data_IF_200731645572
#
_entry.id   IF_200731645572
#
_cell.length_a   1.000
_cell.length_b   1.000
_cell.length_c   1.000
_cell.angle_alpha   90.00
_cell.angle_beta   90.00
_cell.angle_gamma   90.00
#
_symmetry.space_group_name_H-M   'P 1'
#
loop_
_entity.id
_entity.type
_entity.pdbx_description
1 polymer ?
#
# COMPACT_ATOMS: atom_id res chain seq x y z
N UNK A 1 56.31 13.87 18.15
CA UNK A 1 55.15 12.75 18.28
C UNK A 1 54.14 13.59 17.66
N UNK A 2 54.61 13.51 15.63
CA UNK A 2 53.20 13.98 14.85
C UNK A 2 52.50 12.95 14.63
N UNK A 3 50.71 13.84 15.06
CA UNK A 3 49.39 13.06 14.30
C UNK A 3 49.37 13.39 13.42
N UNK A 4 49.36 12.27 12.87
CA UNK A 4 48.57 12.08 11.22
C UNK A 4 47.22 12.38 11.50
N UNK A 5 46.44 13.60 11.10
CA UNK A 5 45.35 13.62 11.09
C UNK A 5 44.65 12.82 9.09
N UNK A 6 43.84 11.55 9.65
CA UNK A 6 43.36 10.82 8.35
C UNK A 6 42.15 11.54 8.22
N UNK A 7 41.93 12.01 6.99
CA UNK A 7 40.46 12.23 6.28
C UNK A 7 39.35 11.24 7.10
N UNK A 8 38.54 11.44 7.23
CA UNK A 8 37.25 10.34 6.83
C UNK A 8 37.32 9.78 6.20
N UNK A 9 36.87 8.51 5.60
CA UNK A 9 36.68 8.00 4.29
C UNK A 9 35.44 8.39 4.35
N UNK A 10 35.19 9.14 3.32
CA UNK A 10 33.93 9.21 2.71
C UNK A 10 33.34 8.05 2.11
N UNK A 11 32.37 7.10 2.69
CA UNK A 11 31.66 6.24 2.47
C UNK A 11 31.18 6.44 0.63
N UNK A 12 31.88 5.46 -0.34
CA UNK A 12 31.64 5.34 -1.59
C UNK A 12 29.84 5.16 -1.76
N UNK A 13 29.25 6.09 -2.09
CA UNK A 13 27.78 6.31 -2.18
C UNK A 13 28.32 5.21 -3.81
N UNK A 14 27.07 4.30 -2.99
CA UNK A 14 26.72 2.85 -3.89
C UNK A 14 26.02 3.20 -5.27
N UNK A 15 26.84 2.93 -6.16
CA UNK A 15 25.85 3.38 -7.41
C UNK A 15 24.57 3.21 -7.75
N UNK A 16 23.56 3.55 -7.69
CA UNK A 16 21.83 3.08 -8.39
C UNK A 16 22.25 2.22 -9.22
N UNK A 17 21.51 0.58 -8.65
CA UNK A 17 21.60 -0.71 -10.00
C UNK A 17 20.83 -0.47 -10.55
N UNK A 18 20.37 -0.65 -11.62
CA UNK A 18 19.20 -0.71 -12.67
C UNK A 18 18.21 -1.96 -12.38
N UNK A 19 18.66 -2.63 -11.78
CA UNK A 19 17.68 -4.17 -10.83
C UNK A 19 17.23 -3.34 -9.59
N UNK A 20 17.81 -2.84 -8.80
CA UNK A 20 16.70 -2.02 -7.61
C UNK A 20 15.27 -1.00 -7.91
N UNK A 21 14.76 -1.47 -7.32
CA UNK A 21 13.39 -1.04 -7.53
C UNK A 21 13.30 0.57 -7.33
N UNK A 22 13.66 1.69 -8.12
CA UNK A 22 13.09 2.93 -8.83
C UNK A 22 12.85 3.28 -7.07
N UNK A 23 13.54 4.02 -6.42
CA UNK A 23 13.11 4.71 -5.38
C UNK A 23 11.85 6.04 -5.65
N UNK A 24 11.06 5.74 -4.45
CA UNK A 24 9.77 7.02 -4.88
C UNK A 24 10.48 8.10 -4.17
N UNK A 25 10.29 8.92 -5.12
CA UNK A 25 10.93 10.31 -5.20
C UNK A 25 10.08 11.52 -4.77
N UNK A 26 9.92 12.56 -3.61
CA UNK A 26 9.29 12.92 -3.49
C UNK A 26 9.21 14.35 -4.24
N UNK A 27 8.78 15.22 -5.25
CA UNK A 27 8.74 16.21 -6.23
C UNK A 27 7.64 17.07 -5.68
N UNK A 28 7.95 18.70 -5.68
CA UNK A 28 7.15 19.85 -5.73
C UNK A 28 7.55 20.60 -6.39
N UNK A 29 5.94 20.87 -7.07
CA UNK A 29 5.41 21.96 -8.35
C UNK A 29 6.38 23.54 -7.79
N UNK A 30 7.52 23.70 -9.40
CA UNK A 30 7.63 25.43 -8.64
C UNK A 30 7.69 25.21 -10.58
N UNK A 31 7.06 27.17 -10.64
CA UNK A 31 7.25 27.89 -11.46
C UNK A 31 7.95 27.09 -12.45
N UNK A 32 7.25 26.29 -13.66
CA UNK A 32 8.33 25.42 -15.10
C UNK A 32 8.90 24.30 -14.53
N UNK A 33 9.32 23.92 -13.41
CA UNK A 33 9.73 22.72 -12.86
C UNK A 33 9.25 21.85 -11.65
N UNK A 34 10.00 20.20 -11.53
CA UNK A 34 9.79 19.72 -10.02
C UNK A 34 11.15 19.93 -9.89
N UNK A 35 10.94 20.09 -8.42
CA UNK A 35 12.27 20.17 -7.15
C UNK A 35 12.17 19.04 -6.12
N UNK A 36 12.95 18.24 -5.64
CA UNK A 36 13.09 17.67 -4.35
C UNK A 36 12.00 18.61 -3.22
N UNK A 37 11.30 17.75 -2.90
CA UNK A 37 10.35 18.24 -1.62
C UNK A 37 10.90 18.20 -0.47
N UNK A 38 11.81 17.43 0.29
CA UNK A 38 12.93 17.43 1.33
C UNK A 38 14.05 17.16 0.71
N UNK A 39 14.73 17.42 2.10
CA UNK A 39 16.53 17.29 1.76
C UNK A 39 16.65 15.88 1.75
N UNK A 40 15.73 14.17 2.24
CA UNK A 40 15.83 13.47 1.68
C UNK A 40 15.82 12.97 0.25
N UNK A 41 14.82 13.57 -0.08
CA UNK A 41 14.38 13.62 -1.73
C UNK A 41 15.62 14.54 -2.35
N UNK A 42 16.44 15.06 -2.11
CA UNK A 42 17.55 15.79 -2.60
C UNK A 42 18.72 14.93 -2.70
N UNK A 43 18.94 13.98 -1.42
CA UNK A 43 19.74 13.27 -1.12
C UNK A 43 19.38 11.70 -2.09
N UNK A 44 18.40 11.48 -2.03
CA UNK A 44 17.77 9.86 -2.92
C UNK A 44 18.00 10.59 -4.56
N UNK A 45 18.30 11.71 -5.29
CA UNK A 45 18.05 12.14 -6.37
C UNK A 45 19.60 12.13 -6.52
N UNK A 46 20.43 12.79 -5.74
CA UNK A 46 21.86 13.15 -5.57
C UNK A 46 22.31 11.26 -6.09
N UNK A 47 22.01 10.78 -4.93
CA UNK A 47 22.46 9.46 -5.27
C UNK A 47 22.19 8.26 -6.97
N UNK A 48 21.19 9.18 -8.19
CA UNK A 48 20.92 8.35 -8.99
C UNK A 48 22.15 9.00 -10.21
N UNK A 49 22.86 10.35 -9.59
CA UNK A 49 24.29 10.35 -10.31
C UNK A 49 23.64 10.87 -11.77
N UNK A 50 22.46 11.33 -11.70
CA UNK A 50 22.22 12.05 -12.84
C UNK A 50 23.10 12.94 -13.67
N UNK A 51 22.92 13.08 -15.05
CA UNK A 51 23.42 14.40 -15.88
C UNK A 51 22.73 15.30 -16.23
N UNK A 52 23.31 16.52 -16.45
CA UNK A 52 22.74 17.85 -17.15
C UNK A 52 22.36 17.40 -18.34
N UNK A 53 21.08 17.85 -18.77
CA UNK A 53 20.38 17.10 -19.88
C UNK A 53 20.04 16.03 -20.52
N UNK A 54 20.26 15.05 -19.40
CA UNK A 54 19.81 13.81 -19.45
C UNK A 54 18.51 13.96 -19.44
N UNK A 55 17.91 12.43 -20.51
CA UNK A 55 15.90 12.72 -20.65
C UNK A 55 15.89 11.88 -19.63
N UNK A 56 14.69 11.60 -18.50
CA UNK A 56 15.05 10.68 -17.52
C UNK A 56 12.85 10.61 -17.86
N UNK A 57 12.43 9.54 -17.95
CA UNK A 57 11.15 9.61 -17.41
C UNK A 57 10.42 8.99 -15.90
N UNK A 58 9.69 9.54 -15.84
CA UNK A 58 8.95 9.41 -14.65
C UNK A 58 7.71 9.20 -14.13
N UNK A 59 7.58 8.34 -13.70
CA UNK A 59 5.85 7.88 -13.04
C UNK A 59 5.55 8.98 -12.06
N UNK A 60 4.26 9.96 -12.54
CA UNK A 60 4.14 11.21 -11.56
C UNK A 60 2.91 10.69 -10.75
N UNK A 61 2.35 10.86 -9.34
CA UNK A 61 1.40 10.11 -8.69
C UNK A 61 1.35 11.58 -7.71
N UNK A 62 0.52 11.41 -7.21
CA UNK A 62 0.04 12.22 -5.86
C UNK A 62 0.58 11.46 -4.73
N UNK A 63 0.62 12.51 -3.38
CA UNK A 63 0.98 12.72 -2.23
C UNK A 63 -0.48 11.80 -1.70
N UNK A 64 -0.39 10.71 -1.05
CA UNK A 64 -1.33 10.14 -0.33
C UNK A 64 -1.60 11.55 0.79
N UNK A 65 -2.91 11.29 0.89
CA UNK A 65 -3.47 11.97 1.73
C UNK A 65 -3.46 11.12 3.37
N UNK A 66 -2.83 11.57 3.93
CA UNK A 66 -2.53 11.12 5.65
C UNK A 66 -3.91 10.31 6.32
N UNK A 67 -4.49 11.24 6.10
CA UNK A 67 -6.23 11.00 6.82
C UNK A 67 -7.04 10.01 6.06
N UNK A 68 -6.63 9.50 4.84
CA UNK A 68 -7.29 8.27 4.57
C UNK A 68 -6.71 7.07 4.83
N UNK A 69 -5.40 6.95 5.13
CA UNK A 69 -4.67 5.91 5.58
C UNK A 69 -5.53 5.52 7.13
N UNK A 70 -5.68 6.64 7.90
CA UNK A 70 -6.44 6.47 9.24
C UNK A 70 -7.78 6.26 8.98
N UNK A 71 -8.40 6.54 8.31
CA UNK A 71 -9.76 6.17 7.86
C UNK A 71 -9.71 4.84 7.47
N UNK A 72 -8.66 4.25 6.79
CA UNK A 72 -9.13 2.70 6.20
C UNK A 72 -9.15 1.63 7.61
N UNK A 73 -7.59 2.39 8.29
CA UNK A 73 -7.72 1.46 9.20
C UNK A 73 -9.02 1.70 10.29
N UNK A 74 -9.58 2.87 10.73
CA UNK A 74 -11.05 2.84 11.01
C UNK A 74 -12.19 2.23 10.45
N UNK A 75 -12.18 1.96 9.13
CA UNK A 75 -13.08 0.95 8.61
C UNK A 75 -12.80 -0.27 9.31
N UNK A 76 -11.38 -0.78 9.02
CA UNK A 76 -11.15 -1.94 9.70
C UNK A 76 -11.73 -2.29 11.03
N UNK A 77 -11.68 -0.90 12.16
CA UNK A 77 -12.34 -1.39 13.26
C UNK A 77 -13.50 -1.15 13.60
N UNK A 78 -14.33 -0.31 13.02
CA UNK A 78 -15.83 -0.39 12.55
C UNK A 78 -16.57 -1.69 11.60
N UNK A 79 -15.77 -2.51 11.21
CA UNK A 79 -16.11 -3.86 10.93
C UNK A 79 -16.11 -5.22 11.97
N UNK A 80 -15.18 -4.50 12.82
CA UNK A 80 -14.59 -5.63 13.83
C UNK A 80 -15.58 -5.21 14.87
N UNK A 81 -15.59 -4.27 15.34
CA UNK A 81 -16.72 -3.86 16.06
C UNK A 81 -18.37 -3.95 15.80
N UNK A 82 -18.40 -3.87 14.44
CA UNK A 82 -20.69 -3.94 13.86
C UNK A 82 -20.71 -5.75 13.46
N UNK A 83 -19.96 -6.18 13.11
CA UNK A 83 -19.95 -7.20 12.02
C UNK A 83 -19.24 -8.50 12.69
N UNK A 84 -20.07 -9.79 12.74
CA UNK A 84 -19.87 -10.55 13.46
C UNK A 84 -18.90 -11.62 13.05
N UNK A 85 -18.66 -11.35 11.64
CA UNK A 85 -17.60 -11.88 10.62
C UNK A 85 -16.25 -11.66 11.34
N UNK A 86 -16.24 -10.48 11.50
CA UNK A 86 -14.85 -9.92 11.73
C UNK A 86 -14.55 -9.49 12.98
N UNK A 87 -15.32 -10.13 13.98
CA UNK A 87 -15.36 -9.84 15.44
C UNK A 87 -13.89 -10.17 16.06
N UNK A 88 -13.71 -11.44 15.52
CA UNK A 88 -12.09 -12.05 16.22
C UNK A 88 -10.83 -11.35 15.13
N UNK A 89 -11.02 -10.15 14.81
CA UNK A 89 -9.75 -10.15 13.80
C UNK A 89 -9.50 -8.62 14.51
N UNK A 90 -7.69 -8.40 14.21
CA UNK A 90 -7.50 -6.91 14.04
C UNK A 90 -8.20 -6.37 12.70
N UNK A 91 -8.17 -4.62 12.90
CA UNK A 91 -8.83 -3.76 11.66
C UNK A 91 -7.93 -3.91 10.53
N UNK A 92 -6.76 -4.09 10.26
CA UNK A 92 -5.95 -4.66 9.49
C UNK A 92 -5.97 -5.95 8.45
N UNK A 93 -5.99 -6.79 9.59
CA UNK A 93 -6.75 -8.34 8.94
C UNK A 93 -7.86 -8.65 9.05
N UNK A 94 -9.07 -7.34 9.23
CA UNK A 94 -10.62 -7.49 9.06
C UNK A 94 -10.06 -6.45 7.03
N UNK A 95 -9.70 -5.75 6.95
CA UNK A 95 -9.24 -4.80 5.90
C UNK A 95 -8.71 -6.05 4.53
N UNK A 96 -7.88 -6.35 4.90
CA UNK A 96 -7.59 -7.60 4.02
C UNK A 96 -8.23 -8.53 3.86
N UNK A 97 -9.23 -9.40 4.67
CA UNK A 97 -10.14 -10.25 4.23
C UNK A 97 -11.16 -8.79 3.32
N UNK A 98 -11.64 -7.92 3.80
CA UNK A 98 -12.22 -7.06 2.87
C UNK A 98 -12.00 -6.79 1.68
N UNK A 99 -10.63 -6.59 0.83
CA UNK A 99 -10.30 -6.69 -0.14
C UNK A 99 -10.23 -7.89 -0.96
N UNK A 100 -10.25 -9.11 -0.31
CA UNK A 100 -10.09 -10.81 -0.62
C UNK A 100 -11.67 -10.73 -1.02
N UNK A 101 -12.68 -9.96 -0.28
CA UNK A 101 -13.82 -10.91 -0.67
C UNK A 101 -14.65 -9.60 -1.69
N UNK A 102 -13.84 -8.36 -1.70
CA UNK A 102 -14.32 -7.18 -2.58
C UNK A 102 -13.57 -8.11 -3.82
N UNK A 103 -12.60 -8.35 -4.41
CA UNK A 103 -11.50 -8.05 -4.99
C UNK A 103 -11.15 -6.75 -5.32
N UNK A 104 -11.67 -5.88 -4.58
CA UNK A 104 -10.77 -4.74 -4.41
C UNK A 104 -9.39 -4.75 -4.26
N UNK A 105 -8.53 -4.21 -4.98
CA UNK A 105 -7.09 -4.00 -4.90
C UNK A 105 -6.45 -5.38 -4.26
N UNK A 106 -6.77 -6.04 -5.26
CA UNK A 106 -5.80 -7.15 -5.27
C UNK A 106 -4.90 -7.86 -6.71
N UNK A 107 -4.40 -8.64 -6.51
CA UNK A 107 -4.11 -9.65 -7.84
C UNK A 107 -4.94 -10.51 -8.16
N UNK A 108 -5.13 -11.05 -9.27
CA UNK A 108 -6.03 -12.02 -9.43
C UNK A 108 -5.13 -13.20 -9.84
N UNK A 109 -5.03 -14.32 -9.09
CA UNK A 109 -4.35 -15.55 -9.57
C UNK A 109 -4.84 -16.73 -9.89
N UNK A 110 -4.56 -17.61 -9.92
CA UNK A 110 -5.09 -18.42 -10.79
C UNK A 110 -4.00 -19.93 -9.99
N UNK A 111 -4.66 -20.16 -9.23
CA UNK A 111 -3.84 -21.88 -8.17
C UNK A 111 -4.43 -22.63 -8.43
N UNK A 112 -3.55 -24.10 -8.41
CA UNK A 112 -4.15 -25.68 -8.34
C UNK A 112 -4.54 -25.51 -6.74
N UNK A 113 -5.66 -26.16 -6.94
CA UNK A 113 -6.23 -26.67 -5.69
C UNK A 113 -5.42 -27.26 -4.30
N UNK A 114 -4.73 -28.40 -5.27
CA UNK A 114 -3.55 -29.11 -4.18
C UNK A 114 -2.70 -27.99 -3.62
N UNK A 115 -2.10 -27.22 -4.39
CA UNK A 115 -1.05 -26.09 -4.04
C UNK A 115 -1.51 -25.27 -3.01
N UNK A 116 -2.95 -24.83 -2.94
CA UNK A 116 -3.76 -24.07 -1.65
C UNK A 116 -4.17 -24.60 -0.48
N UNK A 117 -4.42 -25.80 -0.72
CA UNK A 117 -4.53 -26.87 0.46
C UNK A 117 -3.41 -27.29 1.46
N UNK A 118 -2.00 -27.21 0.49
CA UNK A 118 -0.92 -27.38 1.04
C UNK A 118 -0.65 -26.23 2.03
N UNK A 119 -0.39 -25.14 1.25
CA UNK A 119 -0.73 -23.85 1.97
C UNK A 119 -1.28 -23.44 3.37
N UNK A 120 -2.38 -23.89 3.22
CA UNK A 120 -3.25 -23.59 4.17
C UNK A 120 -3.23 -24.70 4.97
N UNK A 121 -1.97 -25.68 4.74
CA UNK A 121 -2.21 -26.87 5.88
C UNK A 121 -3.37 -28.25 6.04
N UNK A 122 -4.22 -27.85 5.29
CA UNK A 122 -5.75 -28.70 5.07
C UNK A 122 -4.97 -29.88 3.84
N UNK A 123 -5.97 -30.77 4.17
CA UNK A 123 -6.21 -31.70 2.88
C UNK A 123 -6.99 -31.02 1.45
N UNK A 124 -6.65 -31.41 0.28
CA UNK A 124 -7.58 -30.89 -0.73
C UNK A 124 -8.72 -31.84 -0.81
N UNK A 125 -9.48 -31.49 -1.07
CA UNK A 125 -10.80 -32.20 -1.64
C UNK A 125 -11.50 -32.19 -2.35
N UNK A 126 -11.03 -32.90 -3.56
CA UNK A 126 -11.42 -32.65 -4.99
C UNK A 126 -10.25 -32.87 -5.70
N UNK A 127 -9.89 -32.20 -7.01
CA UNK A 127 -9.05 -32.65 -8.29
C UNK A 127 -8.20 -31.62 -7.34
N UNK A 128 -6.64 -32.22 -7.23
CA UNK A 128 -5.40 -31.25 -7.08
C UNK A 128 -5.34 -30.09 -8.18
N UNK A 129 -5.32 -30.93 -9.28
CA UNK A 129 -5.45 -29.74 -10.43
C UNK A 129 -6.38 -29.01 -10.83
N UNK A 130 -7.43 -28.82 -10.06
CA UNK A 130 -8.63 -27.64 -10.39
C UNK A 130 -7.80 -26.72 -9.99
N UNK A 131 -7.69 -25.32 -11.00
CA UNK A 131 -7.75 -23.90 -10.87
C UNK A 131 -8.83 -23.32 -10.00
N UNK A 132 -8.08 -22.76 -8.79
CA UNK A 132 -8.92 -21.75 -8.02
C UNK A 132 -8.61 -20.76 -8.12
N UNK A 133 -9.23 -19.54 -8.12
CA UNK A 133 -9.01 -18.08 -8.23
C UNK A 133 -8.78 -17.60 -6.93
N UNK A 134 -7.45 -16.78 -6.67
CA UNK A 134 -7.03 -16.17 -5.37
C UNK A 134 -6.96 -14.80 -5.63
N UNK A 135 -7.15 -14.08 -4.83
CA UNK A 135 -7.00 -12.65 -4.44
C UNK A 135 -6.43 -12.49 -3.47
N UNK A 136 -5.16 -11.81 -4.49
CA UNK A 136 -3.76 -11.66 -2.65
C UNK A 136 -4.24 -10.24 -2.85
N UNK A 137 -4.26 -9.52 -1.55
CA UNK A 137 -4.49 -7.93 -1.62
C UNK A 137 -2.91 -7.54 -1.04
N UNK A 138 -3.38 -5.98 -2.56
CA UNK A 138 -2.25 -5.28 -2.23
C UNK A 138 -1.60 -4.78 -0.83
N UNK A 139 -0.09 -4.60 -0.82
CA UNK A 139 0.13 -3.92 0.05
C UNK A 139 -0.28 -2.73 0.50
N UNK A 140 -0.71 -2.05 1.35
CA UNK A 140 -1.15 -0.49 1.25
C UNK A 140 0.00 0.22 1.59
N UNK A 141 1.38 -0.17 1.44
CA UNK A 141 2.21 0.64 1.89
C UNK A 141 2.37 1.76 1.48
N UNK A 142 3.18 3.38 1.71
CA UNK A 142 3.04 4.46 0.82
C UNK A 142 4.21 3.85 -0.60
N UNK A 143 5.04 3.00 0.01
CA UNK A 143 6.33 2.78 -0.95
C UNK A 143 5.73 2.00 -2.31
N UNK A 144 4.63 1.28 -2.10
CA UNK A 144 4.36 0.55 -3.13
C UNK A 144 2.57 0.58 -3.73
N UNK A 145 1.82 1.32 -3.53
CA UNK A 145 0.78 1.94 -3.93
C UNK A 145 0.52 3.54 -3.91
N UNK A 146 -0.10 4.16 -4.89
CA UNK A 146 -0.36 5.35 -5.00
C UNK A 146 -1.03 6.09 -4.34
N UNK A 147 -1.16 7.50 -4.30
CA UNK A 147 -1.97 8.17 -3.46
C UNK A 147 -3.24 7.98 -4.38
N UNK A 148 -3.68 8.08 -5.55
CA UNK A 148 -4.79 8.05 -6.37
C UNK A 148 -5.11 6.48 -6.36
N UNK A 149 -4.27 5.36 -6.44
CA UNK A 149 -4.88 4.45 -6.02
C UNK A 149 -5.05 3.88 -4.76
N UNK A 150 -4.94 4.58 -3.60
CA UNK A 150 -5.10 4.13 -2.49
C UNK A 150 -6.68 4.74 -2.49
N UNK A 151 -6.70 5.87 -2.58
CA UNK A 151 -8.52 6.75 -2.55
C UNK A 151 -9.35 5.73 -3.36
N UNK A 152 -8.83 5.33 -4.62
CA UNK A 152 -9.90 4.06 -5.02
C UNK A 152 -9.83 2.79 -4.65
N UNK A 153 -8.89 2.23 -4.25
CA UNK A 153 -9.29 0.96 -2.66
C UNK A 153 -10.19 1.42 -1.96
N UNK A 154 -10.07 2.59 -1.45
CA UNK A 154 -11.08 3.11 -0.12
C UNK A 154 -12.08 3.32 -0.51
N UNK A 155 -12.70 3.72 -1.46
CA UNK A 155 -14.08 4.18 -2.57
C UNK A 155 -14.50 2.78 -2.70
N UNK A 156 -13.97 2.00 -3.46
CA UNK A 156 -14.32 0.44 -3.64
C UNK A 156 -14.53 -0.20 -2.46
N UNK A 157 -13.82 -0.48 -1.07
CA UNK A 157 -14.11 -1.01 -0.27
C UNK A 157 -15.02 -0.49 0.44
N UNK A 158 -15.67 0.83 0.80
CA UNK A 158 -16.85 1.31 1.14
C UNK A 158 -17.94 1.05 0.17
N UNK A 159 -17.92 1.18 -0.85
CA UNK A 159 -19.23 0.30 -1.87
C UNK A 159 -19.23 -0.73 -1.78
N UNK A 160 -18.49 -1.46 -1.26
CA UNK A 160 -18.73 -3.58 -1.20
C UNK A 160 -19.28 -3.23 0.18
N UNK A 161 -19.15 -2.28 0.94
CA UNK A 161 -19.81 -2.68 2.63
C UNK A 161 -20.95 -2.01 2.61
N UNK A 162 -21.41 -1.07 1.39
CA UNK A 162 -22.69 -0.68 1.54
C UNK A 162 -23.27 -1.48 0.53
N UNK A 163 -22.80 -2.58 -0.45
CA UNK A 163 -23.97 -3.31 -0.87
C UNK A 163 -23.76 -4.33 -0.80
N UNK A 164 -22.87 -5.26 -0.09
CA UNK A 164 -22.74 -6.68 0.71
C UNK A 164 -22.64 -6.64 2.09
N UNK A 165 -22.81 -5.76 2.98
CA UNK A 165 -22.61 -5.84 4.44
C UNK A 165 -23.72 -5.19 5.34
N UNK A 166 -23.91 -3.58 5.03
CA UNK A 166 -25.35 -2.85 4.96
C UNK A 166 -25.45 -2.32 4.01
N UNK A 167 -26.38 -3.32 3.13
CA UNK A 167 -27.40 -3.25 1.69
C UNK A 167 -28.17 -1.56 2.16
N UNK A 168 -28.63 -1.38 3.60
CA UNK A 168 -29.42 -0.27 3.46
C UNK A 168 -28.93 0.67 3.48
N UNK A 169 -27.54 1.17 3.32
CA UNK A 169 -26.56 2.62 3.80
C UNK A 169 -25.96 3.01 2.46
N UNK A 170 -25.74 4.67 2.21
CA UNK A 170 -25.03 4.69 1.17
C UNK A 170 -23.59 4.61 1.29
N UNK A 171 -22.65 4.26 0.71
CA UNK A 171 -21.15 4.34 0.74
C UNK A 171 -20.51 5.75 0.80
N UNK A 172 -21.32 6.62 0.64
CA UNK A 172 -20.71 7.54 1.73
C UNK A 172 -20.26 7.97 2.90
N UNK A 173 -21.75 7.39 3.61
CA UNK A 173 -22.38 7.50 5.05
C UNK A 173 -20.97 6.45 5.88
N UNK A 174 -20.66 5.26 5.14
CA UNK A 174 -19.90 4.41 5.70
C UNK A 174 -18.83 4.90 5.62
N UNK A 175 -18.51 5.78 4.52
CA UNK A 175 -16.89 6.81 4.71
C UNK A 175 -17.51 7.47 5.94
N UNK A 176 -18.01 8.34 5.89
CA UNK A 176 -18.64 9.59 7.17
C UNK A 176 -18.24 8.72 8.66
N UNK A 177 -19.17 7.47 8.54
CA UNK A 177 -18.97 6.78 9.50
C UNK A 177 -17.35 6.38 10.21
N UNK A 178 -16.60 6.17 9.61
CA UNK A 178 -15.11 5.82 9.66
C UNK A 178 -14.48 7.02 10.06
N UNK A 179 -15.30 8.06 9.70
CA UNK A 179 -14.42 9.26 10.45
C UNK A 179 -14.61 9.65 11.69
N UNK A 180 -15.69 9.29 12.12
CA UNK A 180 -16.37 9.70 13.50
C UNK A 180 -15.57 8.65 14.55
N UNK A 181 -15.20 6.97 14.22
CA UNK A 181 -14.63 6.14 14.77
C UNK A 181 -13.53 6.89 15.82
N UNK A 182 -13.85 6.77 16.76
CA UNK A 182 -11.89 6.87 17.55
C UNK A 182 -10.93 6.16 17.32
N UNK A 183 -9.78 6.70 17.21
CA UNK A 183 -8.40 6.40 17.28
C UNK A 183 -8.55 5.26 17.96
N UNK A 184 -8.42 4.03 17.13
CA UNK A 184 -7.89 2.40 18.53
C UNK A 184 -6.71 2.88 18.81
N UNK A 185 -6.60 2.56 20.42
CA UNK A 185 -5.12 2.07 21.27
C UNK A 185 -4.51 1.53 20.05
N UNK A 186 -2.73 1.39 20.24
CA UNK A 186 -2.09 0.87 18.92
C UNK A 186 -1.55 -0.49 20.03
#
# INVERSE_FOLDING_TARGET
MTTHNVPPAIAKHTAFNAADPSPAIGLKVVRGALVPASEVDQQTLRSLNLSLGQTVYAAMDFQRVPADLKRIHKLGQLLVDQVPMFAHMDAHTAIKVLQSLSGAGCDVMSVPAGTLADLAGQSCHGDPNALVTVFQPWSLSPNTMSGAQFARLLDQLCRYVACEIWPDCNPEDVKSWADVVPPSLP
#
